data_IF_852550256523
#
_entry.id   IF_852550256523
#
_cell.length_a   1.000
_cell.length_b   1.000
_cell.length_c   1.000
_cell.angle_alpha   90.00
_cell.angle_beta   90.00
_cell.angle_gamma   90.00
#
_symmetry.space_group_name_H-M   'P 1'
#
loop_
_entity.id
_entity.type
_entity.pdbx_description
1 polymer ?
#
# COMPACT_ATOMS: atom_id res chain seq x y z
N UNK A 1 0.44 2.13 31.21
CA UNK A 1 0.23 3.50 30.82
C UNK A 1 1.28 3.23 29.63
N UNK A 2 2.27 2.34 29.51
CA UNK A 2 3.04 1.87 28.19
C UNK A 2 2.08 1.32 27.03
N UNK A 3 1.26 0.54 27.29
CA UNK A 3 0.68 -0.31 26.12
C UNK A 3 -0.75 0.75 25.24
N UNK A 4 -1.01 1.96 25.86
CA UNK A 4 -1.26 2.71 24.95
C UNK A 4 -1.08 4.00 24.25
N UNK A 5 0.47 4.23 24.85
CA UNK A 5 1.20 5.19 23.66
C UNK A 5 2.15 4.56 22.74
N UNK A 6 2.07 2.76 22.99
CA UNK A 6 2.81 2.45 21.78
C UNK A 6 2.03 1.78 20.89
N UNK A 7 0.29 2.12 20.98
CA UNK A 7 -0.89 1.93 19.96
C UNK A 7 -0.81 3.23 19.46
N UNK A 8 -0.53 4.36 19.88
CA UNK A 8 -0.65 5.85 18.83
C UNK A 8 0.55 5.79 18.16
N UNK A 9 1.68 4.99 18.67
CA UNK A 9 2.93 5.07 17.52
C UNK A 9 2.64 4.07 16.74
N UNK A 10 2.34 2.95 16.46
CA UNK A 10 1.66 2.18 15.26
C UNK A 10 0.78 2.69 14.86
N UNK A 11 -0.51 3.23 15.30
CA UNK A 11 -1.03 3.98 14.37
C UNK A 11 -0.78 5.14 13.57
N UNK A 12 0.08 5.65 13.86
CA UNK A 12 1.04 6.73 13.50
C UNK A 12 1.39 6.25 11.97
N UNK A 13 2.46 5.15 12.25
CA UNK A 13 2.97 4.61 11.15
C UNK A 13 2.25 4.29 10.20
N UNK A 14 1.13 3.30 10.75
CA UNK A 14 0.13 2.49 9.75
C UNK A 14 -0.21 3.90 9.08
N UNK A 15 -1.01 4.83 9.27
CA UNK A 15 -1.43 6.20 8.69
C UNK A 15 -0.65 6.69 7.78
N UNK A 16 0.75 6.76 7.90
CA UNK A 16 1.98 7.28 7.23
C UNK A 16 1.98 6.11 6.02
N UNK A 17 2.41 4.88 6.45
CA UNK A 17 2.90 3.88 5.55
C UNK A 17 1.52 3.76 4.45
N UNK A 18 0.32 3.64 4.63
CA UNK A 18 -1.13 3.52 4.41
C UNK A 18 -0.72 4.66 2.77
N UNK A 19 -0.53 6.04 3.50
CA UNK A 19 -0.60 7.33 2.37
C UNK A 19 0.26 7.20 1.42
N UNK A 20 1.22 6.28 1.95
CA UNK A 20 3.00 6.32 0.79
C UNK A 20 2.16 5.28 0.28
N UNK A 21 1.99 4.35 0.30
CA UNK A 21 1.90 2.95 -0.45
C UNK A 21 0.45 3.32 -1.39
N UNK A 22 -0.35 3.54 -1.03
CA UNK A 22 -2.18 3.84 -1.38
C UNK A 22 -1.54 4.64 -2.83
N UNK A 23 -1.26 5.45 -3.54
CA UNK A 23 -0.42 5.95 -4.59
C UNK A 23 -0.26 5.01 -5.48
N UNK A 24 0.21 3.97 -4.97
CA UNK A 24 1.62 2.89 -6.04
C UNK A 24 0.46 1.85 -6.09
N UNK A 25 -0.20 1.35 -5.01
CA UNK A 25 -1.45 0.09 -4.92
C UNK A 25 -2.25 0.49 -6.13
N UNK A 26 -2.57 1.91 -6.03
CA UNK A 26 -3.89 2.20 -7.35
C UNK A 26 -2.96 2.32 -8.43
N UNK A 27 -2.02 3.00 -9.04
CA UNK A 27 -1.48 2.78 -10.05
C UNK A 27 -1.42 1.20 -10.53
N UNK A 28 -0.55 0.56 -9.90
CA UNK A 28 -0.27 -1.09 -9.92
C UNK A 28 -1.72 -1.51 -10.53
N UNK A 29 -2.92 -1.58 -9.76
CA UNK A 29 -4.09 -1.73 -10.37
C UNK A 29 -4.44 -1.29 -11.54
N UNK A 30 -4.63 0.14 -11.59
CA UNK A 30 -5.07 0.38 -13.27
C UNK A 30 -3.70 0.14 -14.13
N UNK A 31 -2.69 0.07 -13.95
CA UNK A 31 -1.92 -0.89 -14.85
C UNK A 31 -1.86 -2.09 -15.31
N UNK A 32 -2.63 -2.82 -14.43
CA UNK A 32 -2.90 -4.77 -14.66
C UNK A 32 -3.95 -4.61 -15.28
N UNK A 33 -4.99 -4.02 -15.07
CA UNK A 33 -6.42 -4.08 -15.98
C UNK A 33 -6.68 -2.79 -16.87
N UNK A 34 -5.48 -2.53 -17.66
CA UNK A 34 -5.33 -1.66 -18.54
C UNK A 34 -6.52 -0.41 -18.81
N UNK A 35 -8.13 -0.35 -18.24
CA UNK A 35 -8.84 0.51 -18.23
C UNK A 35 -9.76 -0.15 -16.72
N UNK A 36 -9.59 1.09 -16.09
CA UNK A 36 -10.52 0.34 -14.80
C UNK A 36 -11.32 1.32 -13.84
N UNK A 37 -12.59 1.17 -13.64
CA UNK A 37 -13.57 1.84 -12.67
C UNK A 37 -13.14 1.79 -10.86
N UNK A 38 -13.47 2.96 -11.08
CA UNK A 38 -13.57 3.42 -9.66
C UNK A 38 -13.80 2.70 -8.82
N UNK A 39 -15.00 2.18 -8.44
CA UNK A 39 -15.80 1.67 -7.94
C UNK A 39 -15.04 0.23 -7.69
N UNK A 40 -14.65 -0.32 -9.28
CA UNK A 40 -13.33 -1.62 -8.97
C UNK A 40 -12.39 -1.94 -8.23
N UNK A 41 -11.50 -0.63 -8.47
CA UNK A 41 -10.45 -0.22 -7.68
C UNK A 41 -10.50 -0.30 -6.36
N UNK A 42 -11.64 0.72 -5.79
CA UNK A 42 -12.06 0.63 -3.79
C UNK A 42 -11.96 -0.88 -3.84
N UNK A 43 -12.58 -1.73 -4.00
CA UNK A 43 -13.30 -3.60 -4.31
C UNK A 43 -11.88 -3.83 -4.16
N UNK A 44 -10.70 -3.94 -5.04
CA UNK A 44 -9.76 -4.36 -5.16
C UNK A 44 -8.42 -4.07 -4.13
N UNK A 45 -8.39 -2.69 -3.66
CA UNK A 45 -7.89 -1.97 -2.49
C UNK A 45 -8.44 -2.73 -1.22
N UNK A 46 -9.69 -2.80 -0.90
CA UNK A 46 -10.70 -3.15 0.47
C UNK A 46 -9.85 -4.62 0.59
N UNK A 47 -10.20 -5.78 -0.56
CA UNK A 47 -10.06 -6.65 -0.47
C UNK A 47 -8.72 -6.77 -0.09
N UNK A 48 -7.89 -6.68 -0.84
CA UNK A 48 -6.24 -6.93 -0.57
C UNK A 48 -5.82 -6.30 0.93
N UNK A 49 -6.15 -5.92 1.34
CA UNK A 49 -5.64 -5.00 2.72
C UNK A 49 -6.78 -6.19 3.66
N UNK A 50 -7.87 -6.41 3.42
CA UNK A 50 -8.54 -7.24 4.61
C UNK A 50 -7.92 -9.27 4.29
N UNK A 51 -7.57 -9.42 3.09
CA UNK A 51 -6.98 -10.71 2.91
C UNK A 51 -5.69 -10.57 3.57
N UNK A 52 -4.35 -9.31 3.67
CA UNK A 52 -3.62 -9.52 4.22
C UNK A 52 -3.32 -9.69 5.87
N UNK A 53 -4.67 -8.71 5.94
CA UNK A 53 -5.08 -8.60 7.73
C UNK A 53 -4.89 -10.13 8.30
N UNK A 54 -5.97 -10.63 7.34
CA UNK A 54 -6.24 -12.52 8.10
C UNK A 54 -4.42 -13.39 8.22
N UNK A 55 -4.00 -13.12 7.22
CA UNK A 55 -2.73 -14.06 7.19
C UNK A 55 -2.07 -13.72 8.03
N UNK A 56 -2.09 -12.59 8.39
CA UNK A 56 -0.47 -12.15 8.63
C UNK A 56 -0.71 -11.40 10.37
N UNK A 57 -1.94 -10.65 10.09
CA UNK A 57 -2.21 -10.68 11.72
C UNK A 57 -2.83 -11.21 13.14
N UNK A 58 -2.47 -11.19 14.13
CA UNK A 58 -3.57 -12.21 14.97
C UNK A 58 -4.78 -11.00 15.31
N UNK A 59 -5.60 -11.67 15.96
CA UNK A 59 -6.85 -10.76 16.34
C UNK A 59 -6.93 -9.58 17.25
N UNK A 60 -5.77 -9.05 17.32
CA UNK A 60 -5.09 -8.24 18.56
C UNK A 60 -3.99 -6.91 17.57
N UNK A 61 -3.86 -7.11 16.39
CA UNK A 61 -3.17 -5.98 15.33
C UNK A 61 -4.61 -5.42 14.21
N UNK A 62 -3.71 -3.88 14.37
CA UNK A 62 -4.22 -2.85 13.69
C UNK A 62 -3.90 -3.45 12.31
N UNK A 63 -4.76 -3.61 11.36
CA UNK A 63 -4.41 -3.31 9.70
C UNK A 63 -4.85 -2.08 9.75
N UNK A 64 -4.41 -1.72 8.17
CA UNK A 64 -4.34 -0.74 7.54
C UNK A 64 -6.25 -0.30 7.17
N UNK A 65 -6.62 0.64 7.61
CA UNK A 65 -8.17 0.74 7.20
C UNK A 65 -7.89 1.92 6.47
N UNK A 66 -8.34 1.71 4.82
CA UNK A 66 -8.09 2.92 4.09
C UNK A 66 -9.94 3.32 3.30
N UNK A 67 -10.10 4.27 4.06
CA UNK A 67 -11.08 5.23 3.67
C UNK A 67 -11.42 5.15 2.13
N UNK A 68 -12.50 4.95 2.15
CA UNK A 68 -12.78 5.64 0.56
C UNK A 68 -12.75 6.74 -0.07
N UNK A 69 -12.93 7.66 1.13
CA UNK A 69 -12.64 8.59 0.68
C UNK A 69 -11.43 8.56 0.53
N UNK A 70 -10.53 8.48 1.19
CA UNK A 70 -8.96 9.11 1.20
C UNK A 70 -8.79 8.27 -0.58
N UNK A 71 -9.15 7.08 -0.64
CA UNK A 71 -8.69 6.22 -2.03
C UNK A 71 -9.56 7.36 -3.42
N UNK A 72 -10.44 7.95 -3.07
CA UNK A 72 -11.17 9.18 -4.25
C UNK A 72 -10.05 10.33 -4.31
N UNK A 73 -9.43 10.68 -3.38
CA UNK A 73 -8.72 12.00 -3.00
C UNK A 73 -7.52 11.44 -3.89
N UNK A 74 -7.26 10.54 -3.32
CA UNK A 74 -5.22 10.05 -4.26
C UNK A 74 -5.76 9.59 -5.47
N UNK A 75 -7.11 9.20 -6.13
CA UNK A 75 -7.26 8.68 -7.30
C UNK A 75 -7.34 10.27 -8.15
N UNK A 76 -8.14 11.33 -7.64
CA UNK A 76 -8.10 12.43 -8.30
C UNK A 76 -7.13 13.54 -7.84
N UNK A 77 -5.61 13.50 -6.46
CA UNK A 77 -4.59 14.04 -7.41
C UNK A 77 -3.65 13.30 -7.90
N UNK A 78 -3.53 12.27 -7.96
CA UNK A 78 -2.95 11.05 -9.27
C UNK A 78 -3.50 11.76 -10.56
N UNK A 79 -4.81 12.06 -11.22
CA UNK A 79 -5.01 12.58 -12.24
C UNK A 79 -4.39 14.00 -12.28
N UNK A 80 -4.76 14.85 -11.38
CA UNK A 80 -4.66 16.37 -11.55
C UNK A 80 -3.27 16.67 -11.40
N UNK A 81 -2.21 15.75 -10.97
CA UNK A 81 -1.03 15.43 -11.53
C UNK A 81 -0.58 14.78 -12.94
N UNK A 82 -0.95 14.00 -13.69
CA UNK A 82 -0.90 13.57 -14.99
C UNK A 82 -0.53 11.92 -14.74
N UNK A 83 -0.39 11.21 -13.75
CA UNK A 83 -0.03 10.29 -13.76
C UNK A 83 -1.31 8.78 -13.66
N UNK A 84 -2.43 9.41 -14.14
CA UNK A 84 -3.42 8.68 -14.79
C UNK A 84 -4.05 9.77 -15.41
N UNK A 85 -4.77 9.40 -16.65
CA UNK A 85 -5.88 10.03 -17.57
C UNK A 85 -7.27 9.44 -16.83
N UNK A 86 -8.51 10.03 -17.69
CA UNK A 86 -9.54 9.62 -16.74
C UNK A 86 -10.35 9.64 -18.23
N UNK A 87 -11.82 8.53 -18.56
CA UNK A 87 -12.39 8.86 -19.83
C UNK A 87 -13.67 8.06 -19.16
N UNK A 88 -14.93 9.48 -19.43
CA UNK A 88 -16.19 9.09 -18.83
C UNK A 88 -16.87 8.23 -20.37
N UNK A 89 -17.03 6.97 -19.63
CA UNK A 89 -18.16 6.15 -20.25
C UNK A 89 -19.58 6.49 -19.68
N UNK A 90 -20.05 6.69 -20.95
CA UNK A 90 -21.54 7.59 -21.20
C UNK A 90 -22.02 5.99 -21.30
N UNK A 91 -23.25 5.08 -20.47
CA UNK A 91 -24.10 4.54 -20.63
C UNK A 91 -24.97 5.25 -19.73
N UNK A 92 -25.84 5.79 -20.33
CA UNK A 92 -27.34 5.94 -19.83
C UNK A 92 -28.02 6.85 -21.24
N UNK A 93 -29.17 6.75 -21.40
CA UNK A 93 -30.14 7.23 -22.07
C UNK A 93 -30.45 8.77 -21.81
N UNK A 94 -30.19 8.93 -20.49
CA UNK A 94 -30.36 10.66 -19.90
C UNK A 94 -28.68 11.26 -20.25
N UNK A 95 -28.07 10.99 -21.14
CA UNK A 95 -26.57 11.62 -21.22
C UNK A 95 -25.73 11.97 -20.14
N UNK A 96 -26.17 11.21 -18.49
CA UNK A 96 -25.47 11.11 -17.59
C UNK A 96 -23.97 10.69 -17.67
N UNK A 97 -22.85 11.24 -17.11
CA UNK A 97 -21.73 9.88 -17.22
C UNK A 97 -21.71 8.91 -15.95
N UNK A 98 -21.95 7.82 -15.82
CA UNK A 98 -22.15 6.92 -15.38
C UNK A 98 -21.02 6.34 -14.79
N UNK A 99 -19.91 6.30 -15.12
CA UNK A 99 -18.56 5.36 -14.98
C UNK A 99 -17.33 5.67 -15.27
N UNK A 100 -16.70 6.58 -14.52
CA UNK A 100 -15.31 7.33 -14.72
C UNK A 100 -14.22 6.12 -14.89
N UNK A 101 -13.17 6.30 -15.77
CA UNK A 101 -12.61 4.95 -16.31
C UNK A 101 -11.08 5.42 -15.57
N UNK A 102 -10.25 5.47 -15.47
CA UNK A 102 -8.94 5.28 -15.29
C UNK A 102 -7.95 4.48 -16.20
N UNK A 103 -7.02 4.58 -17.10
CA UNK A 103 -5.91 4.22 -17.35
C UNK A 103 -4.66 5.04 -16.83
N UNK A 104 -3.55 4.19 -16.96
CA UNK A 104 -2.06 4.59 -16.81
C UNK A 104 -1.71 5.84 -17.92
N UNK A 105 -1.18 6.65 -17.29
CA UNK A 105 -0.22 7.43 -18.70
C UNK A 105 1.34 7.45 -18.38
N UNK A 106 2.24 7.08 -19.28
CA UNK A 106 3.81 7.48 -19.50
C UNK A 106 4.41 7.78 -18.04
N UNK A 107 3.83 9.17 -17.71
CA UNK A 107 4.27 9.57 -16.03
C UNK A 107 4.10 8.53 -15.11
N UNK A 108 3.04 8.34 -14.95
CA UNK A 108 2.28 6.93 -13.96
C UNK A 108 2.90 6.09 -13.94
N UNK A 109 3.52 5.33 -15.42
CA UNK A 109 4.51 3.96 -15.57
C UNK A 109 5.48 3.92 -14.83
N UNK A 110 6.05 4.97 -15.14
CA UNK A 110 7.62 5.61 -15.06
C UNK A 110 7.75 6.09 -12.96
N UNK A 111 6.74 6.74 -12.91
CA UNK A 111 6.84 6.73 -11.79
C UNK A 111 6.68 5.15 -10.53
N UNK A 112 5.63 4.67 -11.17
CA UNK A 112 5.42 3.30 -10.29
C UNK A 112 7.04 2.46 -10.52
N UNK A 113 7.48 2.33 -11.13
CA UNK A 113 8.68 1.53 -11.63
C UNK A 113 9.79 2.44 -10.26
N UNK A 114 10.07 3.61 -10.45
CA UNK A 114 10.83 4.11 -9.17
C UNK A 114 10.35 3.81 -8.04
N UNK A 115 8.68 3.82 -7.63
CA UNK A 115 8.29 3.84 -6.73
C UNK A 115 8.31 2.30 -5.83
N UNK A 116 8.19 1.42 -6.72
CA UNK A 116 8.54 0.01 -6.73
C UNK A 116 10.15 -0.22 -6.07
N UNK A 117 10.71 0.17 -6.95
CA UNK A 117 12.30 -0.01 -6.33
C UNK A 117 12.75 0.74 -5.12
N UNK A 118 11.60 1.37 -4.51
CA UNK A 118 12.29 2.19 -3.50
C UNK A 118 11.49 1.79 -2.50
N UNK A 119 10.32 1.25 -2.85
CA UNK A 119 10.05 -0.04 -1.62
C UNK A 119 10.60 -1.13 -1.54
N UNK A 120 11.21 -1.94 -2.48
CA UNK A 120 12.01 -2.89 -2.30
C UNK A 120 13.61 -2.53 -1.34
N UNK A 121 13.60 -1.42 -1.67
CA UNK A 121 15.08 -1.04 -0.94
C UNK A 121 14.64 -0.82 0.52
N UNK A 122 13.28 0.03 0.88
CA UNK A 122 13.08 -0.13 2.45
C UNK A 122 12.92 -1.43 3.02
N UNK A 123 11.89 -2.29 2.35
CA UNK A 123 11.66 -3.68 2.62
C UNK A 123 13.13 -4.34 2.95
N UNK A 124 13.86 -4.38 1.90
CA UNK A 124 15.25 -5.01 1.68
C UNK A 124 16.16 -4.58 3.25
N UNK A 125 15.72 -3.07 3.47
CA UNK A 125 16.85 -2.62 4.60
C UNK A 125 15.74 -3.36 6.14
N UNK A 126 14.89 -3.97 6.30
CA UNK A 126 13.97 -4.15 7.03
C UNK A 126 14.59 -5.54 7.57
N UNK A 127 14.27 -6.02 6.52
CA UNK A 127 14.93 -7.60 6.33
C UNK A 127 16.16 -8.05 6.75
N UNK A 128 17.25 -7.50 5.80
CA UNK A 128 18.01 -7.67 5.96
C UNK A 128 19.03 -7.57 7.73
N UNK A 129 18.60 -6.30 8.12
CA UNK A 129 18.67 -5.96 9.44
C UNK A 129 18.33 -7.25 10.49
N UNK A 130 16.93 -7.12 10.14
CA UNK A 130 16.31 -8.86 11.17
C UNK A 130 17.47 -10.37 10.92
N UNK A 131 17.93 -10.61 9.73
CA UNK A 131 18.94 -11.45 9.18
C UNK A 131 20.23 -11.53 10.27
N UNK A 132 20.68 -10.20 10.48
CA UNK A 132 22.32 -9.84 11.25
C UNK A 132 22.04 -9.88 12.75
N UNK A 133 20.95 -9.92 12.98
CA UNK A 133 20.41 -9.81 14.17
C UNK A 133 19.80 -11.15 14.67
N UNK A 134 19.36 -11.98 14.10
CA UNK A 134 19.55 -13.42 14.11
C UNK A 134 20.91 -14.23 14.32
N UNK A 135 21.86 -13.52 13.38
CA UNK A 135 23.15 -14.11 12.80
C UNK A 135 24.06 -13.60 14.42
N UNK A 136 23.98 -12.40 15.13
CA UNK A 136 24.56 -12.22 15.82
C UNK A 136 23.94 -12.42 17.24
N UNK A 137 22.32 -13.04 17.40
CA UNK A 137 22.25 -13.55 18.64
C UNK A 137 22.59 -14.56 18.67
N UNK A 138 22.70 -15.82 17.72
CA UNK A 138 23.52 -16.94 17.45
C UNK A 138 24.43 -17.02 17.50
N UNK A 139 25.18 -16.02 17.73
CA UNK A 139 26.83 -16.37 17.60
C UNK A 139 27.43 -15.85 19.35
N UNK A 140 26.16 -15.23 20.17
CA UNK A 140 26.78 -14.53 21.56
C UNK A 140 25.97 -15.79 22.37
N UNK A 141 24.91 -16.93 21.49
CA UNK A 141 24.80 -17.95 22.38
C UNK A 141 25.67 -18.97 22.21
N UNK A 142 26.44 -19.19 21.41
CA UNK A 142 27.44 -19.70 21.01
C UNK A 142 28.83 -19.73 21.36
N UNK A 143 29.31 -18.13 22.26
CA UNK A 143 29.73 -17.87 23.15
C UNK A 143 30.22 -18.17 24.18
N UNK A 144 28.57 -17.96 25.02
CA UNK A 144 28.14 -18.44 26.04
C UNK A 144 28.43 -19.68 26.47
N UNK A 145 28.09 -20.74 25.71
CA UNK A 145 27.94 -21.57 25.99
C UNK A 145 29.48 -22.38 25.66
N UNK A 146 30.13 -22.00 25.17
CA UNK A 146 31.61 -22.50 25.27
C UNK A 146 32.34 -21.45 26.52
N UNK A 147 32.26 -20.89 26.93
CA UNK A 147 32.46 -20.24 28.49
C UNK A 147 32.34 -21.12 29.87
N UNK A 148 31.49 -22.08 30.07
CA UNK A 148 31.15 -22.79 31.27
C UNK A 148 31.56 -23.98 31.04
#
# INVERSE_FOLDING_TARGET
MEKKDDRNILNLIDSKIAKGILPIALLQIIKVKESVHAYDIVKVIHRGFQEYKQEVCDDSEVGFDISRALIYSTLQRLEDDAFVKTSWVNQDLSGTPSKKNYELTRKGALFLKHAKKRITEVVGLIFEYHADSKYNLARLRKTSALGS
#
